data_IF_141306692971
#
_entry.id   IF_141306692971
#
_cell.length_a   1.000
_cell.length_b   1.000
_cell.length_c   1.000
_cell.angle_alpha   90.00
_cell.angle_beta   90.00
_cell.angle_gamma   90.00
#
_symmetry.space_group_name_H-M   'P 1'
#
loop_
_entity.id
_entity.type
_entity.pdbx_description
1 polymer ?
#
# COMPACT_ATOMS: atom_id res chain seq x y z
N UNK A 1 44.22 -46.98 -0.32
CA UNK A 1 42.77 -46.87 0.57
C UNK A 1 42.37 -45.09 0.90
N UNK A 2 41.29 -45.08 0.36
CA UNK A 2 41.35 -43.33 0.24
C UNK A 2 39.90 -42.89 -0.22
N UNK A 3 38.85 -43.13 0.87
CA UNK A 3 37.91 -43.42 0.74
C UNK A 3 37.17 -41.99 0.64
N UNK A 4 36.64 -41.36 -0.52
CA UNK A 4 35.83 -40.16 -0.57
C UNK A 4 34.29 -40.97 -0.81
N UNK A 5 33.65 -40.89 0.05
CA UNK A 5 32.03 -40.86 -0.11
C UNK A 5 31.61 -39.24 -0.95
N UNK A 6 30.87 -39.26 -1.81
CA UNK A 6 30.80 -38.38 -2.30
C UNK A 6 29.34 -37.82 -0.95
N UNK A 7 29.93 -36.88 -0.63
CA UNK A 7 28.63 -35.96 0.20
C UNK A 7 27.67 -35.56 -0.40
N UNK A 8 26.37 -36.33 -0.09
CA UNK A 8 25.04 -36.03 -0.46
C UNK A 8 24.52 -34.82 -0.40
N UNK A 9 24.70 -33.73 -1.68
CA UNK A 9 24.29 -32.38 -1.48
C UNK A 9 22.57 -32.29 -0.72
N UNK A 10 22.82 -31.31 0.09
CA UNK A 10 21.75 -31.17 1.19
C UNK A 10 20.73 -30.76 0.47
N UNK A 11 19.36 -31.39 0.91
CA UNK A 11 18.23 -31.63 0.83
C UNK A 11 17.40 -30.14 0.78
N UNK A 12 17.80 -29.45 1.04
CA UNK A 12 17.93 -28.02 0.85
C UNK A 12 18.82 -27.03 0.02
N UNK A 13 19.51 -27.19 -0.83
CA UNK A 13 19.66 -26.16 -1.25
C UNK A 13 18.83 -25.64 -2.34
N UNK A 14 18.17 -24.52 -2.41
CA UNK A 14 17.42 -23.68 -3.10
C UNK A 14 18.02 -22.90 -3.82
N UNK A 15 18.54 -23.27 -5.27
CA UNK A 15 18.52 -22.37 -6.03
C UNK A 15 18.14 -20.74 -5.48
N UNK A 16 18.65 -19.94 -5.16
CA UNK A 16 18.98 -18.68 -5.41
C UNK A 16 18.66 -18.14 -6.39
N UNK A 17 17.03 -17.70 -6.69
CA UNK A 17 16.51 -17.91 -7.86
C UNK A 17 17.97 -16.84 -8.69
N UNK A 18 18.70 -17.02 -9.83
CA UNK A 18 19.83 -15.98 -10.20
C UNK A 18 19.18 -14.67 -10.54
N UNK A 19 18.34 -13.97 -10.22
CA UNK A 19 18.23 -12.19 -9.77
C UNK A 19 19.32 -11.84 -8.85
N UNK A 20 19.76 -11.19 -9.97
CA UNK A 20 21.23 -10.71 -9.44
C UNK A 20 19.82 -8.89 -8.78
N UNK A 21 20.85 -8.87 -6.97
CA UNK A 21 19.90 -7.28 -6.86
C UNK A 21 20.32 -6.35 -7.83
N UNK A 22 18.70 -5.94 -8.61
CA UNK A 22 18.78 -4.82 -9.50
C UNK A 22 18.26 -3.30 -8.27
N UNK A 23 17.64 -3.75 -7.83
CA UNK A 23 16.79 -2.81 -6.93
C UNK A 23 18.28 -1.92 -5.72
N UNK A 24 18.25 -0.98 -5.91
CA UNK A 24 19.35 -0.12 -5.34
C UNK A 24 18.78 0.64 -3.95
N UNK A 25 19.60 1.35 -2.80
CA UNK A 25 19.08 1.59 -1.48
C UNK A 25 17.80 2.88 -2.10
N UNK A 26 18.43 4.09 -2.45
CA UNK A 26 18.13 5.12 -3.24
C UNK A 26 16.67 4.50 -3.93
N UNK A 27 15.98 3.45 -4.48
CA UNK A 27 14.96 3.42 -5.31
C UNK A 27 13.92 2.87 -4.20
N UNK A 28 14.54 2.00 -3.04
CA UNK A 28 13.61 1.35 -1.67
C UNK A 28 13.19 2.38 -1.19
N UNK A 29 13.91 3.71 -1.26
CA UNK A 29 13.52 4.66 -0.25
C UNK A 29 12.46 5.63 -0.99
N UNK A 30 12.93 5.81 -2.45
CA UNK A 30 11.54 6.72 -2.97
C UNK A 30 10.31 5.71 -3.27
N UNK A 31 10.38 4.71 -3.18
CA UNK A 31 9.50 3.45 -2.83
C UNK A 31 7.99 3.60 -1.74
N UNK A 32 9.34 4.00 -0.48
CA UNK A 32 8.86 3.64 0.92
C UNK A 32 8.21 5.10 1.07
N UNK A 33 8.41 5.98 0.54
CA UNK A 33 8.42 7.68 0.42
C UNK A 33 7.03 7.73 0.16
N UNK A 34 6.95 6.97 -1.26
CA UNK A 34 5.56 7.14 -2.44
C UNK A 34 4.40 6.02 -1.30
N UNK A 35 5.19 5.09 -1.15
CA UNK A 35 3.80 4.08 0.75
C UNK A 35 3.44 5.16 1.41
N UNK A 36 4.24 5.75 1.82
CA UNK A 36 3.65 6.44 3.31
C UNK A 36 2.92 7.59 2.56
N UNK A 37 1.84 7.43 1.87
CA UNK A 37 0.69 7.64 0.80
C UNK A 37 0.37 9.61 0.99
N UNK A 38 0.74 10.63 0.68
CA UNK A 38 0.58 12.02 0.67
C UNK A 38 -0.70 11.95 0.18
N UNK A 39 -1.99 11.31 -0.19
CA UNK A 39 -3.22 11.13 -0.43
C UNK A 39 -3.87 10.81 1.36
N UNK A 40 -3.53 10.52 2.29
CA UNK A 40 -3.70 10.07 3.60
C UNK A 40 -3.84 11.52 4.22
N UNK A 41 -3.22 12.79 3.77
CA UNK A 41 -3.24 14.13 4.33
C UNK A 41 -4.22 14.64 4.14
N UNK A 42 -5.53 14.44 2.93
CA UNK A 42 -6.80 14.50 2.85
C UNK A 42 -7.41 13.97 4.33
N UNK A 43 -7.10 12.51 3.97
CA UNK A 43 -8.28 12.40 5.58
C UNK A 43 -7.60 12.83 7.03
N UNK A 44 -6.53 13.40 7.24
CA UNK A 44 -6.14 13.99 8.58
C UNK A 44 -6.99 15.24 8.51
N UNK A 45 -7.13 16.10 7.55
CA UNK A 45 -7.70 17.23 7.68
C UNK A 45 -8.98 16.78 7.31
N UNK A 46 -9.74 16.06 6.75
CA UNK A 46 -11.35 15.88 6.86
C UNK A 46 -11.48 15.46 8.17
N UNK A 47 -10.90 14.63 9.13
CA UNK A 47 -10.85 13.85 10.17
C UNK A 47 -11.07 15.12 11.30
N UNK A 48 -10.07 16.52 11.03
CA UNK A 48 -10.05 17.61 12.06
C UNK A 48 -11.66 17.81 12.36
N UNK A 49 -12.38 17.74 10.74
CA UNK A 49 -13.76 18.73 11.20
C UNK A 49 -14.70 17.69 12.27
N UNK A 50 -14.52 16.66 12.26
CA UNK A 50 -14.99 15.52 12.87
C UNK A 50 -15.05 15.50 14.71
N UNK A 51 -13.76 16.27 15.16
CA UNK A 51 -12.94 16.53 16.67
C UNK A 51 -12.66 18.15 16.39
N UNK A 52 -13.65 19.18 16.76
CA UNK A 52 -14.01 20.42 17.17
C UNK A 52 -12.93 20.18 18.61
N UNK A 53 -11.91 20.88 18.78
CA UNK A 53 -11.21 21.21 20.17
C UNK A 53 -10.06 20.32 20.26
N UNK A 54 -10.01 19.44 19.37
CA UNK A 54 -8.63 18.67 19.71
C UNK A 54 -7.21 19.28 18.73
N UNK A 55 -6.23 19.45 19.46
CA UNK A 55 -5.04 19.98 18.57
C UNK A 55 -4.75 18.72 18.03
N UNK A 56 -4.67 19.03 16.57
CA UNK A 56 -4.19 18.50 15.60
C UNK A 56 -2.74 18.14 15.85
N UNK A 57 -2.20 19.44 16.03
CA UNK A 57 -0.45 19.40 15.47
C UNK A 57 0.00 18.80 16.79
N UNK A 58 -0.48 18.52 17.46
CA UNK A 58 -0.52 17.12 18.87
C UNK A 58 -0.57 15.82 18.36
N UNK A 59 -1.49 16.10 17.89
CA UNK A 59 -1.89 14.19 17.49
C UNK A 59 -1.19 13.73 16.09
N UNK A 60 -0.70 14.85 15.24
CA UNK A 60 -0.02 14.82 13.85
C UNK A 60 1.53 14.03 14.67
N UNK A 61 1.96 14.43 15.82
CA UNK A 61 3.05 14.86 16.09
C UNK A 61 4.00 13.32 17.05
N UNK A 62 2.49 12.88 17.80
CA UNK A 62 2.17 11.68 18.51
C UNK A 62 2.43 10.37 17.09
N UNK A 63 1.79 10.80 16.43
CA UNK A 63 1.84 9.39 15.37
C UNK A 63 2.70 9.57 14.57
N UNK A 64 3.38 10.34 14.05
CA UNK A 64 4.80 10.52 13.90
C UNK A 64 5.67 10.27 14.16
N UNK A 65 6.08 10.12 15.54
CA UNK A 65 6.61 9.71 16.98
C UNK A 65 6.46 7.93 16.65
N UNK A 66 4.99 8.00 16.97
CA UNK A 66 4.49 6.22 16.87
C UNK A 66 5.20 5.35 15.82
N UNK A 67 4.58 6.17 14.85
CA UNK A 67 5.40 5.63 12.89
C UNK A 67 6.57 5.40 13.10
N UNK A 68 7.68 6.41 13.30
CA UNK A 68 9.17 6.23 13.44
C UNK A 68 9.70 5.11 14.08
N UNK A 69 8.77 4.47 15.45
CA UNK A 69 9.14 4.05 15.71
C UNK A 69 8.88 2.36 15.15
N UNK A 70 7.81 2.56 14.59
CA UNK A 70 7.21 0.97 14.17
C UNK A 70 8.11 0.59 13.35
N UNK A 71 8.65 1.97 12.12
CA UNK A 71 9.90 1.91 11.47
C UNK A 71 10.77 1.31 11.61
N UNK A 72 11.49 2.08 12.44
CA UNK A 72 12.79 1.14 13.59
C UNK A 72 12.59 0.11 13.39
N UNK A 73 11.90 -0.84 14.21
CA UNK A 73 11.49 -1.82 14.27
C UNK A 73 10.89 -2.81 13.54
N UNK A 74 10.56 -2.43 12.16
CA UNK A 74 10.71 -3.33 11.31
C UNK A 74 12.32 -3.04 10.52
N UNK A 75 12.77 -2.24 10.60
CA UNK A 75 13.91 -2.02 10.01
C UNK A 75 15.03 -2.84 10.65
N UNK A 76 14.82 -2.95 11.83
CA UNK A 76 15.69 -4.38 12.55
C UNK A 76 15.36 -5.39 12.18
N UNK A 77 13.79 -5.64 12.12
CA UNK A 77 13.74 -7.51 11.79
C UNK A 77 13.87 -7.57 10.29
N UNK A 78 14.01 -6.34 9.34
CA UNK A 78 14.61 -7.10 7.94
C UNK A 78 16.30 -7.37 7.86
N UNK A 79 16.57 -6.35 8.67
CA UNK A 79 18.35 -6.86 8.89
C UNK A 79 18.59 -8.09 9.39
N UNK A 80 17.60 -8.54 10.22
CA UNK A 80 17.62 -10.01 10.91
C UNK A 80 17.11 -11.31 10.20
N UNK A 81 16.27 -10.95 9.47
CA UNK A 81 15.98 -11.51 8.43
C UNK A 81 15.44 -11.25 6.55
N UNK A 82 16.83 -11.32 6.23
CA UNK A 82 17.43 -11.14 4.90
C UNK A 82 16.23 -11.90 3.83
N UNK A 83 15.09 -12.00 4.33
CA UNK A 83 14.18 -12.78 3.16
C UNK A 83 12.92 -12.40 2.52
N UNK A 84 12.46 -12.48 1.20
CA UNK A 84 11.41 -11.56 0.65
C UNK A 84 10.50 -12.87 1.32
N UNK A 85 9.48 -11.99 1.89
CA UNK A 85 7.93 -12.77 2.78
C UNK A 85 7.95 -12.06 3.49
N UNK A 86 7.85 -10.68 3.91
CA UNK A 86 7.40 -9.37 4.70
C UNK A 86 7.08 -10.02 5.63
N UNK A 87 5.64 -9.29 6.35
CA UNK A 87 5.44 -10.01 7.68
C UNK A 87 5.37 -11.65 8.15
N UNK A 88 4.42 -12.24 7.26
CA UNK A 88 5.04 -13.61 7.15
C UNK A 88 5.74 -13.82 7.72
N UNK A 89 7.17 -13.99 7.37
CA UNK A 89 8.69 -14.38 7.75
C UNK A 89 8.85 -13.87 8.80
N UNK A 90 8.44 -12.25 9.04
CA UNK A 90 9.13 -11.95 10.98
C UNK A 90 8.25 -12.30 11.84
N UNK A 91 6.94 -12.88 11.59
CA UNK A 91 5.90 -12.80 12.65
C UNK A 91 6.15 -14.45 13.00
N UNK A 92 6.07 -15.43 11.86
CA UNK A 92 6.45 -17.04 11.73
C UNK A 92 7.44 -17.07 12.63
N UNK A 93 8.55 -16.40 12.46
CA UNK A 93 10.00 -17.03 13.47
C UNK A 93 10.45 -16.32 14.76
N UNK A 94 9.16 -15.25 15.10
CA UNK A 94 9.46 -14.49 16.46
C UNK A 94 7.99 -15.01 17.60
N UNK A 95 7.09 -15.51 17.18
CA UNK A 95 6.10 -15.40 17.87
C UNK A 95 5.65 -17.17 17.51
N UNK A 96 4.89 -17.49 16.52
CA UNK A 96 4.48 -18.88 15.77
C UNK A 96 4.14 -18.88 14.64
N UNK A 97 4.02 -19.97 13.81
CA UNK A 97 3.70 -19.97 12.35
C UNK A 97 2.54 -19.49 11.82
N UNK A 98 1.33 -20.32 13.05
CA UNK A 98 0.10 -20.09 12.54
C UNK A 98 -0.50 -18.28 13.54
N UNK A 99 0.21 -17.54 13.97
CA UNK A 99 -0.15 -16.26 14.36
C UNK A 99 0.69 -15.31 13.03
N UNK A 100 1.56 -15.81 12.73
CA UNK A 100 2.30 -15.36 11.75
C UNK A 100 1.17 -15.25 10.45
N UNK A 101 0.72 -16.35 9.98
CA UNK A 101 -0.11 -16.64 8.64
C UNK A 101 -1.48 -15.58 9.01
N UNK A 102 -2.22 -15.90 10.39
CA UNK A 102 -3.28 -15.10 10.54
C UNK A 102 -3.34 -13.76 10.23
N UNK A 103 -2.09 -13.23 11.01
CA UNK A 103 -1.52 -11.69 10.80
C UNK A 103 -1.80 -11.26 9.34
N UNK A 104 -0.82 -12.43 8.48
CA UNK A 104 -0.52 -11.55 7.38
C UNK A 104 -1.66 -12.25 6.38
N UNK A 105 -2.09 -12.64 6.51
CA UNK A 105 -4.03 -13.41 6.12
C UNK A 105 -4.40 -11.85 5.92
N UNK A 106 -4.90 -11.47 7.26
CA UNK A 106 -5.33 -9.87 7.68
C UNK A 106 -5.06 -8.73 6.73
N UNK A 107 -3.55 -8.83 7.15
CA UNK A 107 -2.97 -7.98 6.06
C UNK A 107 -3.32 -7.80 5.00
N UNK A 108 -3.32 -8.89 3.89
CA UNK A 108 -3.66 -8.91 2.58
C UNK A 108 -5.37 -8.63 2.31
N UNK A 109 -6.09 -9.06 3.40
CA UNK A 109 -7.60 -8.58 3.24
C UNK A 109 -6.86 -7.47 3.23
N UNK A 110 -6.64 -6.33 4.44
CA UNK A 110 -6.75 -4.72 4.42
C UNK A 110 -6.16 -4.56 2.72
N UNK A 111 -5.24 -5.07 2.25
CA UNK A 111 -4.75 -4.73 0.95
C UNK A 111 -5.44 -4.15 0.17
N UNK A 112 -6.21 -5.69 -0.17
CA UNK A 112 -7.19 -6.05 -0.86
C UNK A 112 -8.30 -4.30 -1.08
N UNK A 113 -8.73 -4.35 0.45
CA UNK A 113 -9.81 -3.69 0.96
C UNK A 113 -9.25 -2.00 -0.06
N UNK A 114 -7.82 -1.67 0.65
CA UNK A 114 -7.04 -0.46 0.59
C UNK A 114 -6.97 -0.10 -1.31
N UNK A 115 -6.77 -1.57 -2.00
CA UNK A 115 -7.23 -1.10 -3.09
C UNK A 115 -8.44 -0.64 -4.22
N UNK A 116 -9.20 -1.03 -3.41
CA UNK A 116 -10.93 -1.00 -4.03
C UNK A 116 -10.47 0.87 -3.66
N UNK A 117 -11.11 0.82 -1.89
CA UNK A 117 -11.15 2.56 -1.93
C UNK A 117 -10.29 3.12 -2.84
N UNK A 118 -8.80 2.82 -3.13
CA UNK A 118 -8.31 4.08 -3.71
C UNK A 118 -8.96 4.29 -5.28
N UNK A 119 -9.75 3.19 -5.89
CA UNK A 119 -10.38 3.55 -6.83
C UNK A 119 -11.45 4.17 -6.57
N UNK A 120 -11.82 4.54 -6.06
CA UNK A 120 -12.97 5.21 -4.99
C UNK A 120 -12.40 6.65 -5.46
N UNK A 121 -11.40 6.71 -4.71
CA UNK A 121 -10.93 8.00 -4.39
C UNK A 121 -10.63 8.63 -5.52
N UNK A 122 -9.79 7.85 -6.79
CA UNK A 122 -10.06 8.60 -7.97
C UNK A 122 -11.31 9.06 -8.13
N UNK A 123 -11.94 8.80 -8.70
CA UNK A 123 -13.83 9.17 -8.91
C UNK A 123 -13.90 10.29 -7.96
N UNK A 124 -13.38 10.27 -6.81
CA UNK A 124 -14.24 11.46 -5.60
C UNK A 124 -13.42 12.53 -6.06
N UNK A 125 -12.46 12.13 -5.54
CA UNK A 125 -10.95 13.47 -5.11
C UNK A 125 -10.40 13.76 -7.01
N UNK A 126 -10.27 13.00 -7.89
CA UNK A 126 -9.54 13.74 -9.17
C UNK A 126 -10.76 13.90 -10.17
N UNK A 127 -11.22 12.96 -10.26
CA UNK A 127 -12.56 13.23 -11.63
C UNK A 127 -13.19 14.16 -11.76
N UNK A 128 -14.19 14.03 -10.40
CA UNK A 128 -15.71 14.47 -10.00
C UNK A 128 -15.14 16.07 -10.00
N UNK A 129 -14.34 16.49 -9.43
CA UNK A 129 -14.11 17.80 -8.97
C UNK A 129 -13.38 18.50 -10.11
N UNK A 130 -12.18 17.63 -10.72
CA UNK A 130 -11.93 18.40 -12.21
C UNK A 130 -12.86 18.96 -12.91
N UNK A 131 -13.63 17.77 -13.49
CA UNK A 131 -14.83 18.07 -14.29
C UNK A 131 -15.99 18.78 -13.88
N UNK A 132 -16.15 19.43 -12.62
CA UNK A 132 -17.01 20.22 -11.99
C UNK A 132 -16.22 21.49 -11.51
N UNK A 133 -15.08 21.73 -11.35
CA UNK A 133 -14.27 23.23 -11.76
C UNK A 133 -14.46 23.49 -13.58
N UNK A 134 -13.94 22.67 -14.49
CA UNK A 134 -14.09 23.30 -15.58
C UNK A 134 -15.55 23.45 -16.17
N UNK A 135 -16.38 22.76 -15.34
CA UNK A 135 -18.16 22.85 -16.17
C UNK A 135 -18.51 24.23 -15.18
N UNK A 136 -17.89 24.73 -13.85
CA UNK A 136 -18.17 26.18 -14.14
C UNK A 136 -17.64 27.32 -14.56
N UNK A 137 -16.16 26.69 -14.50
CA UNK A 137 -15.75 27.85 -15.62
C UNK A 137 -15.86 28.40 -16.93
N UNK A 138 -16.96 27.20 -17.66
CA UNK A 138 -17.49 26.97 -18.81
C UNK A 138 -18.62 27.28 -18.87
N UNK A 139 -19.22 27.39 -17.99
CA UNK A 139 -21.02 27.30 -17.66
C UNK A 139 -21.90 26.38 -17.97
N UNK A 140 -21.14 24.88 -18.39
CA UNK A 140 -22.12 24.47 -18.93
C UNK A 140 -22.65 23.11 -18.49
N UNK A 141 -23.92 23.06 -18.25
CA UNK A 141 -24.60 22.02 -17.35
C UNK A 141 -24.11 20.82 -17.53
N UNK A 142 -23.97 20.28 -18.76
CA UNK A 142 -23.89 18.90 -19.00
C UNK A 142 -22.53 18.04 -18.42
N UNK A 143 -21.70 19.35 -18.46
CA UNK A 143 -20.09 18.31 -17.72
C UNK A 143 -20.45 18.81 -15.54
N UNK A 144 -21.02 19.45 -15.18
CA UNK A 144 -21.32 19.48 -13.87
C UNK A 144 -22.20 18.00 -13.40
N UNK A 145 -23.64 17.55 -15.02
CA UNK A 145 -24.22 16.76 -14.26
C UNK A 145 -23.26 15.60 -14.75
N UNK A 146 -22.04 15.32 -15.69
CA UNK A 146 -21.09 14.21 -15.48
C UNK A 146 -20.56 14.04 -14.31
N UNK A 147 -19.99 15.12 -13.75
CA UNK A 147 -19.18 15.21 -12.61
C UNK A 147 -19.85 14.66 -11.35
N UNK A 148 -21.61 15.57 -11.13
CA UNK A 148 -22.03 14.73 -10.32
C UNK A 148 -22.43 13.23 -10.37
N UNK A 149 -22.60 12.49 -11.66
CA UNK A 149 -22.33 11.24 -11.50
C UNK A 149 -21.17 10.29 -11.36
N UNK A 150 -19.98 10.83 -11.98
CA UNK A 150 -19.01 10.86 -10.96
C UNK A 150 -19.19 10.41 -9.52
N UNK A 151 -19.40 11.49 -9.38
CA UNK A 151 -19.65 11.67 -7.23
C UNK A 151 -20.79 10.44 -6.89
N UNK A 152 -21.22 9.83 -7.80
CA UNK A 152 -22.85 9.34 -7.08
C UNK A 152 -22.23 7.63 -6.91
N UNK A 153 -22.77 6.99 -6.34
CA UNK A 153 -22.95 5.51 -6.69
C UNK A 153 -21.90 4.47 -7.72
N UNK A 154 -23.04 4.54 -8.88
CA UNK A 154 -22.51 3.91 -9.58
C UNK A 154 -21.50 4.23 -10.57
N UNK A 155 -20.90 5.65 -10.64
CA UNK A 155 -19.55 6.60 -10.92
C UNK A 155 -18.19 6.06 -10.32
N UNK A 156 -18.57 6.09 -8.88
CA UNK A 156 -17.49 5.38 -8.43
C UNK A 156 -17.36 3.83 -8.31
N UNK A 157 -18.58 3.03 -8.68
CA UNK A 157 -18.53 1.60 -8.62
C UNK A 157 -17.62 1.35 -9.98
N UNK A 158 -18.27 1.85 -11.06
CA UNK A 158 -17.84 2.05 -12.71
C UNK A 158 -16.17 2.19 -12.51
N UNK A 159 -15.73 3.74 -12.22
CA UNK A 159 -14.29 4.26 -11.86
C UNK A 159 -13.31 3.38 -11.52
N UNK A 160 -13.81 2.82 -10.06
CA UNK A 160 -12.88 1.90 -9.32
C UNK A 160 -12.63 0.40 -9.87
N UNK A 161 -13.87 0.07 -10.54
CA UNK A 161 -13.72 -1.44 -11.37
C UNK A 161 -12.47 -1.26 -12.57
N UNK A 162 -12.94 -0.03 -13.41
CA UNK A 162 -11.81 0.43 -14.27
C UNK A 162 -10.23 0.63 -13.95
N UNK A 163 -10.37 1.05 -12.73
CA UNK A 163 -8.81 1.23 -12.02
C UNK A 163 -8.19 -0.12 -11.89
N UNK A 164 -9.08 -0.92 -11.48
CA UNK A 164 -8.15 -2.16 -10.92
C UNK A 164 -8.29 -3.13 -12.34
N UNK A 165 -8.80 -3.29 -13.07
CA UNK A 165 -9.16 -4.00 -14.21
C UNK A 165 -7.99 -3.39 -15.26
N UNK A 166 -7.75 -1.93 -15.52
CA UNK A 166 -6.53 -1.24 -15.57
C UNK A 166 -5.35 -1.54 -15.77
N UNK A 167 -5.18 -1.21 -14.17
CA UNK A 167 -3.81 -1.84 -13.55
C UNK A 167 -3.23 -3.45 -13.44
N UNK A 168 -4.68 -4.19 -13.77
CA UNK A 168 -4.34 -5.88 -13.81
C UNK A 168 -4.02 -5.99 -15.23
N UNK A 169 -4.54 -5.20 -16.37
CA UNK A 169 -3.90 -5.68 -17.54
C UNK A 169 -3.12 -4.74 -17.57
N UNK A 170 -2.49 -3.80 -17.18
CA UNK A 170 -0.88 -3.32 -17.20
C UNK A 170 -0.02 -4.40 -16.58
N UNK A 171 0.10 -5.15 -15.65
CA UNK A 171 0.49 -6.09 -15.22
C UNK A 171 0.80 -7.42 -15.51
N UNK A 172 -0.24 -7.64 -16.33
CA UNK A 172 0.07 -9.08 -17.10
C UNK A 172 0.32 -9.12 -19.17
N UNK A 173 0.82 -7.58 -19.43
CA UNK A 173 1.82 -7.16 -20.55
C UNK A 173 3.39 -7.10 -19.95
#
# INVERSE_FOLDING_TARGET
MGSGIPTQAGVFTRASSGLVRQVRTDDVFFFGWQTIALSYIVFTVLAWAAYPGASMELASLLAMIGGAAIGACYALLATVYPRSGAEYVFLSRSLHPAIGFALSFSFAFWQMFYIGINGAFLSLFAISPVLAGIGVQAHNQTLLDVANWFAGKWGIFVCGSLMVLGMGYLHYR
#
